data_IF_760414655047
#
_entry.id   IF_760414655047
#
_cell.length_a   1.000
_cell.length_b   1.000
_cell.length_c   1.000
_cell.angle_alpha   90.00
_cell.angle_beta   90.00
_cell.angle_gamma   90.00
#
_symmetry.space_group_name_H-M   'P 1'
#
loop_
_entity.id
_entity.type
_entity.pdbx_description
1 polymer ?
#
# COMPACT_ATOMS: atom_id res chain seq x y z
N UNK A 1 -8.38 8.10 -73.34
CA UNK A 1 -8.32 9.07 -72.63
C UNK A 1 -8.83 9.59 -71.27
N UNK A 2 -7.71 8.81 -70.43
CA UNK A 2 -7.22 9.45 -69.39
C UNK A 2 -8.07 10.20 -68.72
N UNK A 3 -8.58 10.20 -67.00
CA UNK A 3 -7.81 10.84 -65.93
C UNK A 3 -8.03 9.62 -64.73
N UNK A 4 -6.47 9.52 -64.00
CA UNK A 4 -6.77 9.60 -62.78
C UNK A 4 -7.55 10.23 -61.60
N UNK A 5 -8.18 9.45 -61.14
CA UNK A 5 -8.62 10.49 -59.42
C UNK A 5 -7.72 9.65 -58.34
N UNK A 6 -7.31 10.63 -57.40
CA UNK A 6 -6.09 10.09 -56.50
C UNK A 6 -6.75 9.07 -55.72
N UNK A 7 -6.32 8.02 -55.09
CA UNK A 7 -6.18 7.37 -53.36
C UNK A 7 -6.21 8.74 -52.75
N UNK A 8 -7.10 8.73 -51.52
CA UNK A 8 -7.13 9.30 -50.33
C UNK A 8 -7.11 8.11 -49.11
N UNK A 9 -6.43 7.35 -48.65
CA UNK A 9 -6.34 6.62 -47.32
C UNK A 9 -6.33 7.45 -46.78
N UNK A 10 -7.38 7.43 -45.80
CA UNK A 10 -7.85 8.01 -44.39
C UNK A 10 -7.40 7.40 -43.54
N UNK A 11 -5.99 7.51 -43.09
CA UNK A 11 -5.58 7.51 -41.52
C UNK A 11 -6.08 8.28 -40.71
N UNK A 12 -7.25 7.50 -39.69
CA UNK A 12 -7.31 8.10 -38.51
C UNK A 12 -6.75 7.69 -38.06
N UNK A 13 -5.72 8.62 -37.56
CA UNK A 13 -4.71 8.80 -36.53
C UNK A 13 -5.51 8.95 -34.77
N UNK A 14 -5.70 7.72 -34.69
CA UNK A 14 -5.60 7.51 -32.91
C UNK A 14 -4.50 8.52 -32.32
N UNK A 15 -5.12 9.23 -31.71
CA UNK A 15 -4.26 10.29 -30.94
C UNK A 15 -4.43 9.33 -29.70
N UNK A 16 -3.40 8.46 -29.61
CA UNK A 16 -2.85 7.97 -28.25
C UNK A 16 -2.64 9.03 -27.58
N UNK A 17 -3.49 9.57 -26.30
CA UNK A 17 -2.68 10.83 -25.11
C UNK A 17 -1.59 10.03 -24.80
N UNK A 18 -0.47 10.11 -24.54
CA UNK A 18 0.01 9.74 -23.62
C UNK A 18 -0.42 9.42 -22.19
N UNK A 19 -0.61 8.40 -21.85
CA UNK A 19 -0.95 8.14 -20.06
C UNK A 19 0.11 8.86 -19.28
N UNK A 20 0.88 10.30 -19.28
CA UNK A 20 1.84 10.73 -18.68
C UNK A 20 0.60 10.72 -17.60
N UNK A 21 1.39 10.06 -15.99
CA UNK A 21 1.12 10.34 -14.91
C UNK A 21 0.41 11.82 -14.70
N UNK A 22 -1.12 11.70 -14.55
CA UNK A 22 -1.54 12.53 -13.87
C UNK A 22 -1.11 12.64 -12.54
N UNK A 23 -0.52 13.94 -12.21
CA UNK A 23 -0.41 14.26 -10.86
C UNK A 23 -1.59 13.48 -9.98
N UNK A 24 -1.86 12.42 -9.79
CA UNK A 24 -2.40 11.37 -8.56
C UNK A 24 -3.04 12.13 -7.68
N UNK A 25 -3.43 13.11 -7.02
CA UNK A 25 -4.39 13.81 -5.68
C UNK A 25 -4.71 12.61 -4.77
N UNK A 26 -4.57 12.10 -3.74
CA UNK A 26 -5.57 11.71 -3.13
C UNK A 26 -6.80 12.15 -2.90
N UNK A 27 -7.81 12.28 -1.82
CA UNK A 27 -9.16 12.24 -1.22
C UNK A 27 -9.19 13.82 -0.66
N UNK A 28 -7.75 14.55 -0.32
CA UNK A 28 -7.62 15.06 0.69
C UNK A 28 -6.94 16.37 -0.53
N UNK A 29 -6.53 16.25 -1.58
CA UNK A 29 -6.04 17.00 -2.55
C UNK A 29 -4.27 16.80 -2.61
N UNK A 30 -4.09 16.24 -1.97
CA UNK A 30 -2.31 15.90 -1.47
C UNK A 30 -1.98 14.90 -2.54
N UNK A 31 -0.63 15.27 -3.27
CA UNK A 31 -0.03 14.86 -4.63
C UNK A 31 0.25 13.37 -3.90
N UNK A 32 0.36 12.30 -4.71
CA UNK A 32 0.20 10.35 -4.20
C UNK A 32 1.85 10.71 -4.48
N UNK A 33 2.55 10.58 -3.56
CA UNK A 33 3.98 9.72 -3.48
C UNK A 33 3.69 8.16 -4.02
N UNK A 34 4.22 8.27 -5.33
CA UNK A 34 4.45 7.33 -6.65
C UNK A 34 6.10 6.65 -7.02
N UNK A 35 5.53 5.55 -7.84
CA UNK A 35 6.36 5.50 -8.60
C UNK A 35 7.96 5.19 -7.89
N UNK A 36 9.09 5.83 -8.53
CA UNK A 36 10.85 5.91 -8.41
C UNK A 36 10.84 6.48 -7.08
N UNK A 37 9.81 7.73 -6.49
CA UNK A 37 9.76 8.17 -5.41
C UNK A 37 9.23 7.65 -4.24
N UNK A 38 8.25 6.41 -4.33
CA UNK A 38 7.69 5.81 -3.16
C UNK A 38 8.85 4.39 -3.25
N UNK A 39 9.52 4.09 -4.10
CA UNK A 39 10.35 2.73 -4.66
C UNK A 39 11.19 2.97 -3.66
N UNK A 40 12.00 4.24 -3.54
CA UNK A 40 13.34 5.19 -2.48
C UNK A 40 13.02 5.00 -1.62
N UNK A 41 11.66 5.67 -0.98
CA UNK A 41 11.43 5.67 0.26
C UNK A 41 10.92 4.39 0.93
N UNK A 42 10.46 3.29 0.15
CA UNK A 42 10.33 2.01 0.66
C UNK A 42 11.53 0.99 1.29
N UNK A 43 12.70 1.27 0.03
CA UNK A 43 13.96 0.62 -0.04
C UNK A 43 14.51 1.52 1.51
N UNK A 44 14.92 2.45 1.64
CA UNK A 44 14.96 3.21 2.87
C UNK A 44 14.40 2.73 4.10
N UNK A 45 12.81 2.46 4.25
CA UNK A 45 12.21 2.12 5.21
C UNK A 45 12.21 0.28 5.79
N UNK A 46 12.75 -0.09 4.47
CA UNK A 46 13.31 -1.53 4.34
C UNK A 46 14.70 -2.10 5.96
N UNK A 47 15.64 -0.97 6.23
CA UNK A 47 16.68 -0.85 7.35
C UNK A 47 15.62 -0.71 8.51
N UNK A 48 14.31 -0.71 8.81
CA UNK A 48 13.50 -0.57 10.00
C UNK A 48 12.52 -2.16 10.22
N UNK A 49 12.29 -2.57 10.96
CA UNK A 49 11.58 -3.34 11.51
C UNK A 49 10.23 -3.37 10.79
N UNK A 50 9.41 -4.05 9.85
CA UNK A 50 8.46 -3.88 9.61
C UNK A 50 6.84 -4.29 10.40
N UNK A 51 6.17 -3.35 10.14
CA UNK A 51 4.94 -2.68 11.40
C UNK A 51 5.70 -1.63 12.12
N UNK A 52 6.89 -0.89 12.67
CA UNK A 52 7.19 0.12 13.12
C UNK A 52 6.92 1.06 12.47
N UNK A 53 7.08 2.88 13.10
CA UNK A 53 6.85 4.00 12.56
C UNK A 53 7.23 4.20 11.29
N UNK A 54 8.77 3.44 11.77
CA UNK A 54 9.95 3.65 10.05
C UNK A 54 9.80 2.35 9.09
N UNK A 55 8.82 1.68 9.40
CA UNK A 55 8.73 0.65 7.96
C UNK A 55 7.27 0.23 8.33
N UNK A 56 6.10 1.22 8.05
CA UNK A 56 5.27 0.72 8.50
C UNK A 56 4.44 -0.03 7.63
N UNK A 57 3.29 -1.27 8.05
CA UNK A 57 2.93 -1.89 6.82
C UNK A 57 2.11 -1.28 5.60
N UNK A 58 2.43 -1.67 4.54
CA UNK A 58 1.25 -1.05 3.58
C UNK A 58 0.44 -1.72 3.20
N UNK A 59 -0.92 -1.01 3.27
CA UNK A 59 -2.29 -1.29 2.77
C UNK A 59 -2.89 -0.49 2.13
N UNK A 60 -4.29 -1.14 1.40
CA UNK A 60 -5.23 -0.53 0.59
C UNK A 60 -6.03 -0.19 1.58
N UNK A 61 -6.13 1.16 1.32
CA UNK A 61 -7.51 1.60 2.53
C UNK A 61 -7.60 0.78 3.89
N UNK A 62 -8.48 1.32 4.79
CA UNK A 62 -9.15 0.61 5.74
C UNK A 62 -9.36 -0.36 5.71
N UNK A 63 -9.62 -1.06 4.41
CA UNK A 63 -10.15 -2.65 4.37
C UNK A 63 -8.92 -3.80 4.00
N UNK A 64 -7.98 -2.97 3.63
CA UNK A 64 -6.26 -3.61 3.55
C UNK A 64 -5.67 -3.52 4.72
N UNK A 65 -6.13 -2.25 5.78
CA UNK A 65 -5.43 -2.46 6.79
C UNK A 65 -5.99 -4.26 7.49
N UNK A 66 -7.19 -3.94 8.05
CA UNK A 66 -8.11 -5.09 8.66
C UNK A 66 -7.66 -6.52 7.70
N UNK A 67 -7.71 -6.57 6.43
CA UNK A 67 -7.36 -7.77 6.02
C UNK A 67 -5.91 -8.23 6.06
N UNK A 68 -4.72 -7.51 6.39
CA UNK A 68 -3.46 -7.71 6.61
C UNK A 68 -3.62 -8.64 7.95
N UNK A 69 -4.02 -7.80 9.04
CA UNK A 69 -4.38 -8.20 10.26
C UNK A 69 -4.98 -9.53 10.71
N UNK A 70 -6.08 -9.70 9.67
CA UNK A 70 -6.83 -10.73 9.70
C UNK A 70 -6.12 -11.96 9.52
N UNK A 71 -5.05 -11.89 8.80
CA UNK A 71 -3.66 -12.89 7.99
C UNK A 71 -2.89 -13.33 8.70
N UNK A 72 -2.58 -12.53 10.08
CA UNK A 72 -1.62 -12.63 10.91
C UNK A 72 -2.30 -13.68 11.62
N UNK A 73 -1.17 -14.93 12.40
CA UNK A 73 -1.13 -15.78 13.25
C UNK A 73 0.10 -15.73 14.48
N UNK A 74 -0.34 -15.42 15.49
CA UNK A 74 0.55 -15.20 16.57
C UNK A 74 1.16 -16.90 16.90
N UNK A 75 1.89 -17.18 17.97
CA UNK A 75 2.96 -18.10 17.99
C UNK A 75 2.39 -19.52 17.74
N UNK A 76 1.14 -19.44 18.43
CA UNK A 76 -0.07 -20.54 18.35
C UNK A 76 -0.37 -20.84 17.29
N UNK A 77 -0.37 -20.31 16.57
CA UNK A 77 -1.24 -20.57 15.38
C UNK A 77 -2.82 -19.74 15.08
N UNK A 78 -2.89 -19.26 16.44
CA UNK A 78 -4.14 -18.40 16.62
C UNK A 78 -4.07 -16.94 15.99
N UNK A 79 -5.68 -16.32 15.59
CA UNK A 79 -5.59 -14.88 15.08
C UNK A 79 -5.64 -14.13 15.93
N UNK A 80 -4.41 -13.24 16.48
CA UNK A 80 -4.99 -12.06 17.05
C UNK A 80 -5.99 -11.28 16.96
N UNK A 81 -6.17 -10.88 18.21
CA UNK A 81 -7.33 -9.55 18.16
C UNK A 81 -6.97 -8.75 18.13
N UNK A 82 -7.47 -6.97 17.60
CA UNK A 82 -6.69 -5.87 17.36
C UNK A 82 -7.92 -5.07 17.18
N UNK A 83 -7.45 -3.35 17.89
CA UNK A 83 -8.00 -2.42 18.09
C UNK A 83 -7.20 -1.19 17.29
N UNK A 84 -7.93 -0.23 16.40
CA UNK A 84 -7.77 0.79 16.07
C UNK A 84 -7.04 2.23 16.94
N UNK A 85 -5.88 2.07 17.72
CA UNK A 85 -5.67 3.23 18.30
C UNK A 85 -6.12 5.38 17.78
N UNK A 86 -5.25 4.88 16.67
CA UNK A 86 -5.67 6.13 16.01
C UNK A 86 -4.21 6.18 15.15
N UNK A 87 -4.41 7.76 14.73
CA UNK A 87 -3.82 8.10 13.35
C UNK A 87 -2.10 8.78 14.29
N UNK A 88 -1.55 8.56 14.06
CA UNK A 88 0.23 8.72 14.42
C UNK A 88 1.09 9.95 13.72
N UNK A 89 0.15 10.51 12.76
CA UNK A 89 0.60 11.93 11.94
C UNK A 89 1.14 11.46 10.76
N UNK A 90 2.21 11.93 10.59
CA UNK A 90 2.80 11.43 8.73
C UNK A 90 3.86 10.89 8.57
N UNK A 91 3.83 9.28 8.61
CA UNK A 91 5.18 8.52 8.40
C UNK A 91 6.09 8.39 7.12
N UNK A 92 6.80 7.19 6.90
CA UNK A 92 7.74 7.56 5.96
C UNK A 92 7.40 7.56 4.58
N UNK A 93 6.37 7.85 4.35
CA UNK A 93 5.80 7.53 2.94
C UNK A 93 5.21 8.84 2.82
N UNK A 94 5.47 9.73 3.90
CA UNK A 94 4.67 10.94 3.55
C UNK A 94 2.91 11.26 3.48
N UNK A 95 3.01 9.60 4.23
CA UNK A 95 1.19 10.09 4.22
C UNK A 95 0.80 9.35 6.16
N UNK A 96 -0.19 9.61 6.06
CA UNK A 96 -0.67 9.18 7.58
C UNK A 96 -0.72 8.35 7.98
N UNK A 97 -0.23 7.57 8.97
CA UNK A 97 -0.08 6.27 9.20
C UNK A 97 -1.25 6.37 10.52
N UNK A 98 -1.81 4.88 10.46
CA UNK A 98 -2.58 4.36 11.80
C UNK A 98 -1.74 3.37 12.53
N UNK A 99 -2.35 3.54 13.83
CA UNK A 99 -1.41 2.40 15.23
C UNK A 99 -3.07 1.72 15.62
N UNK A 100 -2.48 0.36 15.55
CA UNK A 100 -3.18 -0.34 15.86
C UNK A 100 -2.16 -1.49 17.09
N UNK A 101 -3.13 -1.47 18.40
CA UNK A 101 -2.99 -2.78 19.44
C UNK A 101 -2.87 -4.01 19.23
N UNK A 102 -2.60 -5.30 18.67
CA UNK A 102 -2.21 -6.45 18.27
C UNK A 102 -2.39 -7.00 19.32
N UNK A 103 -3.34 -8.15 20.01
CA UNK A 103 -2.96 -9.03 21.44
C UNK A 103 -3.03 -9.98 20.63
N UNK A 104 -2.25 -11.17 21.07
CA UNK A 104 -2.25 -12.46 20.87
C UNK A 104 -2.76 -13.16 22.29
N UNK A 105 -4.07 -13.61 23.14
CA UNK A 105 -4.29 -13.97 24.05
C UNK A 105 -3.27 -15.62 24.59
N UNK A 106 -2.73 -15.34 25.56
CA UNK A 106 -2.51 -16.34 26.05
C UNK A 106 -0.79 -16.88 25.29
N UNK A 107 -0.72 -16.18 24.35
CA UNK A 107 0.49 -16.36 23.38
C UNK A 107 1.25 -14.92 23.11
N UNK A 108 2.51 -15.80 22.38
CA UNK A 108 3.30 -14.42 21.68
C UNK A 108 2.97 -13.90 20.17
N UNK A 109 3.62 -12.55 20.14
CA UNK A 109 3.46 -11.92 20.78
C UNK A 109 2.58 -11.44 22.19
N UNK A 110 2.54 -11.06 23.16
CA UNK A 110 1.30 -10.74 24.02
C UNK A 110 0.13 -9.12 23.76
N UNK A 111 0.93 -8.38 23.69
CA UNK A 111 0.62 -7.52 22.80
C UNK A 111 1.61 -6.78 21.93
N UNK A 112 1.28 -6.05 20.78
CA UNK A 112 1.81 -5.14 19.77
C UNK A 112 1.42 -4.46 19.23
N UNK A 113 2.20 -3.18 18.87
CA UNK A 113 1.61 -1.98 18.30
C UNK A 113 2.31 -1.72 17.04
N UNK A 114 1.31 -1.91 15.81
CA UNK A 114 1.57 -2.53 13.94
C UNK A 114 1.43 -1.07 13.86
N UNK A 115 2.00 -0.16 13.30
CA UNK A 115 1.63 0.87 12.57
C UNK A 115 1.48 0.98 10.98
N UNK A 116 0.71 1.02 10.11
CA UNK A 116 0.28 1.07 8.98
C UNK A 116 -0.18 2.39 8.06
N UNK A 117 0.28 1.97 7.28
CA UNK A 117 0.21 3.01 5.81
C UNK A 117 -1.19 2.57 5.01
N UNK A 118 -2.35 3.38 4.65
CA UNK A 118 -3.66 2.48 4.00
C UNK A 118 -3.33 3.28 2.62
N UNK A 119 -2.25 3.94 2.31
CA UNK A 119 -2.12 4.72 0.85
C UNK A 119 -1.77 4.27 -0.14
N UNK A 120 -1.41 2.77 0.34
CA UNK A 120 -0.68 2.26 -0.90
C UNK A 120 -1.74 1.26 -2.08
N UNK A 121 -2.82 2.25 -2.94
CA UNK A 121 -3.66 1.20 -3.87
C UNK A 121 -3.16 -0.06 -4.09
N UNK A 122 -4.15 -0.84 -3.96
CA UNK A 122 -4.00 -2.79 -4.49
C UNK A 122 -2.43 -3.34 -4.11
N UNK A 123 -1.95 -2.83 -3.06
CA UNK A 123 -1.27 -3.26 -2.35
C UNK A 123 -1.61 -4.20 -1.22
N UNK A 124 -0.90 -5.41 -1.05
CA UNK A 124 -1.14 -6.51 -0.12
C UNK A 124 0.23 -6.82 0.60
N UNK A 125 0.51 -6.54 1.93
CA UNK A 125 1.57 -6.64 2.23
C UNK A 125 2.03 -8.36 2.05
N UNK A 126 2.35 -8.99 1.67
CA UNK A 126 3.02 -10.33 1.90
C UNK A 126 4.09 -10.60 3.28
N UNK A 127 4.38 -9.77 3.99
CA UNK A 127 5.70 -10.09 5.15
C UNK A 127 4.49 -10.15 5.91
N UNK A 128 5.31 -10.66 7.33
CA UNK A 128 4.82 -10.83 8.89
C UNK A 128 5.30 -9.34 9.29
N UNK A 129 4.73 -9.19 10.41
CA UNK A 129 5.45 -8.42 11.28
C UNK A 129 6.24 -9.24 12.16
N UNK A 130 7.22 -8.74 12.76
CA UNK A 130 8.73 -9.39 13.59
C UNK A 130 7.61 -10.15 14.83
N UNK A 131 7.64 -11.43 15.00
CA UNK A 131 7.40 -12.05 15.80
C UNK A 131 5.83 -12.97 15.82
N UNK A 132 4.95 -13.09 14.37
CA UNK A 132 4.13 -13.41 13.59
C UNK A 132 4.40 -13.88 12.44
N UNK A 133 3.38 -15.28 12.39
CA UNK A 133 2.94 -15.78 10.77
C UNK A 133 2.17 -14.96 10.24
N UNK A 134 1.99 -15.30 8.77
CA UNK A 134 1.19 -14.72 7.95
C UNK A 134 0.30 -15.38 7.14
N UNK A 135 -0.71 -15.57 6.68
CA UNK A 135 -1.36 -16.15 5.33
C UNK A 135 -0.94 -15.48 4.02
N UNK A 136 -1.83 -16.46 3.08
CA UNK A 136 -1.46 -16.05 1.76
C UNK A 136 -2.63 -14.97 1.46
N UNK A 137 -2.64 -14.11 0.75
CA UNK A 137 -3.23 -12.79 0.42
C UNK A 137 -4.36 -13.01 -0.59
#
# INVERSE_FOLDING_TARGET
MMLRALMLAGLAAAIAVPLAAQDTVDIFGTKVVAGKKLDKLIEKAQAHPLGSEKNPVRADMPGGQRAYLNRLRCADGKRPTYARVGSFGVGVYERIIDGYEVTCQNSTPATTMIYMDMYHPGHKEPAAVAGFSIEPA
#
